data_IF_478529717436
#
_entry.id   IF_478529717436
#
_cell.length_a   1.000
_cell.length_b   1.000
_cell.length_c   1.000
_cell.angle_alpha   90.00
_cell.angle_beta   90.00
_cell.angle_gamma   90.00
#
_symmetry.space_group_name_H-M   'P 1'
#
loop_
_entity.id
_entity.type
_entity.pdbx_description
1 polymer ?
#
# COMPACT_ATOMS: atom_id res chain seq x y z
N UNK A 1 9.97 -18.17 5.72
CA UNK A 1 9.95 -18.50 4.38
C UNK A 1 8.76 -18.11 4.21
N UNK A 2 8.13 -17.08 3.15
CA UNK A 2 6.84 -16.74 3.17
C UNK A 2 6.38 -17.22 2.08
N UNK A 3 4.48 -17.14 1.20
CA UNK A 3 4.29 -16.83 0.23
C UNK A 3 5.03 -16.49 -1.23
N UNK A 4 4.77 -17.45 -2.09
CA UNK A 4 5.50 -16.56 -3.36
C UNK A 4 4.41 -16.07 -4.26
N UNK A 5 4.82 -14.75 -5.10
CA UNK A 5 4.00 -13.84 -5.41
C UNK A 5 4.41 -14.05 -6.57
N UNK A 6 3.93 -13.95 -8.01
CA UNK A 6 3.93 -13.52 -9.58
C UNK A 6 3.22 -12.60 -10.11
N UNK A 7 4.16 -11.37 -10.79
CA UNK A 7 3.08 -10.59 -11.20
C UNK A 7 3.21 -10.82 -12.17
N UNK A 8 2.07 -11.02 -13.03
CA UNK A 8 2.07 -11.82 -14.94
C UNK A 8 1.29 -10.86 -15.68
N UNK A 9 1.84 -10.17 -16.50
CA UNK A 9 1.56 -9.59 -17.75
C UNK A 9 0.23 -9.84 -18.33
N UNK A 10 -0.88 -10.21 -18.21
CA UNK A 10 -1.60 -10.43 -19.32
C UNK A 10 -2.47 -8.66 -20.19
N UNK A 11 -3.12 -9.66 -21.14
CA UNK A 11 -3.50 -8.35 -22.24
C UNK A 11 -5.15 -7.83 -21.61
N UNK A 12 -4.83 -8.09 -20.57
CA UNK A 12 -6.62 -7.31 -19.94
C UNK A 12 -6.15 -6.42 -19.13
N UNK A 13 -6.75 -5.14 -19.08
CA UNK A 13 -6.82 -3.73 -17.78
C UNK A 13 -8.14 -4.88 -16.63
N UNK A 14 -7.10 -3.76 -15.75
CA UNK A 14 -8.32 -4.35 -14.41
C UNK A 14 -9.51 -3.54 -14.72
N UNK A 15 -10.72 -4.36 -14.45
CA UNK A 15 -12.29 -4.21 -14.40
C UNK A 15 -12.66 -3.68 -12.94
N UNK A 16 -12.36 -4.42 -12.19
CA UNK A 16 -12.97 -4.63 -10.91
C UNK A 16 -11.94 -4.62 -9.71
N UNK A 17 -12.59 -4.22 -8.22
CA UNK A 17 -11.56 -4.24 -6.84
C UNK A 17 -11.12 -5.75 -6.83
N UNK A 18 -9.59 -5.83 -6.51
CA UNK A 18 -9.09 -7.17 -6.36
C UNK A 18 -9.87 -7.56 -4.94
N UNK A 19 -9.86 -9.42 -5.34
CA UNK A 19 -10.84 -9.98 -4.63
C UNK A 19 -9.35 -10.05 -3.38
N UNK A 20 -8.34 -9.54 -3.22
CA UNK A 20 -7.23 -9.80 -2.05
C UNK A 20 -6.68 -8.45 -1.68
N UNK A 21 -6.28 -8.95 -0.39
CA UNK A 21 -5.72 -7.83 0.49
C UNK A 21 -4.33 -7.72 0.46
N UNK A 22 -3.41 -6.42 -0.13
CA UNK A 22 -2.09 -7.16 0.35
C UNK A 22 -1.23 -6.08 0.85
N UNK A 23 -0.64 -6.01 1.85
CA UNK A 23 0.35 -5.25 2.62
C UNK A 23 1.89 -5.46 2.79
N UNK A 24 2.40 -4.17 2.34
CA UNK A 24 3.56 -4.46 2.08
C UNK A 24 4.00 -3.19 3.49
N UNK A 25 4.57 -4.13 4.26
CA UNK A 25 5.13 -3.66 5.79
C UNK A 25 6.32 -2.74 5.70
N UNK A 26 5.90 -1.78 6.28
CA UNK A 26 7.22 -0.43 6.05
C UNK A 26 7.29 0.03 7.65
N UNK A 27 5.88 0.23 8.34
CA UNK A 27 5.98 0.94 9.88
C UNK A 27 6.24 -0.30 10.94
N UNK A 28 6.79 -1.82 10.47
CA UNK A 28 6.77 -2.72 11.52
C UNK A 28 7.48 -1.96 13.16
N UNK A 29 6.65 -2.24 13.89
CA UNK A 29 7.17 -1.65 15.32
C UNK A 29 7.10 -0.27 15.80
N UNK A 30 6.83 1.10 14.56
CA UNK A 30 6.29 2.19 14.55
C UNK A 30 5.27 2.26 14.83
N UNK A 31 4.57 3.28 15.63
CA UNK A 31 3.81 3.80 16.44
C UNK A 31 3.10 4.99 16.15
N UNK A 32 1.47 5.86 15.68
CA UNK A 32 1.56 7.11 15.90
C UNK A 32 2.31 8.22 14.73
N UNK A 33 2.70 9.31 15.46
CA UNK A 33 3.50 9.89 14.58
C UNK A 33 4.46 10.02 13.42
N UNK A 34 5.24 8.91 14.15
CA UNK A 34 6.48 8.11 13.59
C UNK A 34 6.22 6.80 12.72
N UNK A 35 5.14 6.21 12.88
CA UNK A 35 4.73 5.68 11.71
C UNK A 35 4.17 6.18 10.83
N UNK A 36 3.28 6.96 11.01
CA UNK A 36 2.66 8.14 9.84
C UNK A 36 3.36 8.33 8.90
N UNK A 37 4.87 9.29 9.82
CA UNK A 37 5.46 9.84 8.83
C UNK A 37 6.53 8.82 7.94
N UNK A 38 6.69 7.88 8.46
CA UNK A 38 7.65 6.74 7.71
C UNK A 38 6.49 6.20 6.66
N UNK A 39 5.31 5.64 6.45
CA UNK A 39 4.43 5.64 5.43
C UNK A 39 4.21 6.78 4.63
N UNK A 40 4.07 7.72 5.10
CA UNK A 40 3.89 9.35 4.16
C UNK A 40 5.40 8.99 2.91
N UNK A 41 6.89 8.62 3.57
CA UNK A 41 7.78 9.02 2.97
C UNK A 41 7.83 7.75 1.74
N UNK A 42 7.75 6.67 2.36
CA UNK A 42 7.32 5.79 1.05
C UNK A 42 5.99 5.39 0.52
N UNK A 43 5.28 5.98 0.83
CA UNK A 43 4.07 6.83 -0.31
C UNK A 43 4.96 7.67 -1.25
N UNK A 44 5.19 8.98 -0.50
CA UNK A 44 6.25 9.42 -1.73
C UNK A 44 7.40 8.97 -3.03
N UNK A 45 8.01 8.00 -2.09
CA UNK A 45 8.89 7.29 -3.07
C UNK A 45 7.92 6.31 -4.33
N UNK A 46 7.07 5.93 -3.58
CA UNK A 46 6.33 5.28 -4.78
C UNK A 46 5.47 5.87 -5.91
N UNK A 47 4.74 6.74 -5.46
CA UNK A 47 4.35 7.82 -6.25
C UNK A 47 5.32 8.19 -7.46
N UNK A 48 6.67 8.60 -6.94
CA UNK A 48 7.67 9.32 -7.76
C UNK A 48 8.27 7.62 -8.90
N UNK A 49 7.57 6.25 -8.83
CA UNK A 49 7.64 5.26 -9.43
C UNK A 49 6.77 4.93 -10.26
N UNK A 50 5.44 5.88 -9.98
CA UNK A 50 4.48 6.25 -10.97
C UNK A 50 3.19 4.94 -9.77
N UNK A 51 3.25 4.90 -8.72
CA UNK A 51 2.40 4.56 -7.76
C UNK A 51 1.25 5.57 -7.47
N UNK A 52 -0.15 5.63 -7.61
CA UNK A 52 -1.10 6.43 -7.35
C UNK A 52 -1.65 5.98 -5.58
N UNK A 53 -1.37 7.20 -4.60
CA UNK A 53 -1.87 7.72 -3.40
C UNK A 53 -3.65 7.38 -3.50
N UNK A 54 -4.17 6.57 -2.89
CA UNK A 54 -5.44 6.37 -3.10
C UNK A 54 -6.38 6.85 -1.69
N UNK A 55 -5.58 6.52 -0.69
CA UNK A 55 -5.96 7.30 0.91
C UNK A 55 -5.09 7.17 1.72
N UNK A 56 -5.07 8.21 2.82
CA UNK A 56 -4.41 7.94 3.81
C UNK A 56 -5.25 7.44 5.01
N UNK A 57 -5.58 6.34 5.86
CA UNK A 57 -5.94 6.10 6.99
C UNK A 57 -5.66 6.52 8.19
N UNK A 58 -5.82 7.83 8.76
CA UNK A 58 -5.02 8.10 9.63
C UNK A 58 -5.48 6.93 11.32
N UNK A 59 -4.12 6.84 12.37
CA UNK A 59 -4.59 6.28 13.23
C UNK A 59 -5.73 6.84 13.95
N UNK A 60 -6.96 5.47 14.72
CA UNK A 60 -7.82 6.33 15.71
C UNK A 60 -7.54 5.11 16.85
N UNK A 61 -8.74 4.60 17.89
CA UNK A 61 -8.33 4.49 18.91
C UNK A 61 -8.09 2.76 18.66
N UNK A 62 -8.60 1.63 17.81
CA UNK A 62 -8.53 0.91 16.75
C UNK A 62 -7.65 0.08 16.34
N UNK A 63 -7.25 1.45 15.31
CA UNK A 63 -6.08 0.86 14.09
C UNK A 63 -5.23 1.77 14.39
N UNK A 64 -3.74 1.22 13.86
CA UNK A 64 -3.10 1.91 13.47
C UNK A 64 -2.99 2.56 12.39
N UNK A 65 -2.16 4.05 11.60
CA UNK A 65 -2.09 4.43 10.76
C UNK A 65 -1.71 3.61 9.36
N UNK A 66 -2.54 3.96 7.94
CA UNK A 66 -2.14 2.91 6.89
C UNK A 66 -2.41 3.94 5.44
N UNK A 67 -1.89 3.38 4.31
CA UNK A 67 -1.77 4.10 3.33
C UNK A 67 -2.35 3.33 1.85
N UNK A 68 -3.33 3.25 1.71
CA UNK A 68 -3.75 2.73 0.81
C UNK A 68 -3.35 3.10 -0.97
N UNK A 69 -2.67 2.39 -1.85
CA UNK A 69 -1.92 3.01 -2.67
C UNK A 69 -2.64 1.53 -4.07
N UNK A 70 -2.50 1.97 -5.34
CA UNK A 70 -2.41 1.55 -6.54
C UNK A 70 -1.16 1.94 -7.25
N UNK A 71 -0.52 0.52 -8.08
CA UNK A 71 0.93 -0.29 -8.48
C UNK A 71 0.27 1.45 -9.98
N UNK A 72 0.98 1.08 -11.27
CA UNK A 72 0.80 1.33 -12.67
C UNK A 72 -0.37 0.55 -13.24
N UNK A 73 -0.54 -0.57 -12.93
CA UNK A 73 -1.57 -1.18 -13.58
C UNK A 73 -2.91 -1.00 -12.63
N UNK A 74 -3.36 -0.33 -11.79
CA UNK A 74 -4.41 -0.35 -10.84
C UNK A 74 -4.76 -1.19 -9.94
N UNK A 75 -3.69 -2.30 -9.59
CA UNK A 75 -3.47 -2.88 -8.50
C UNK A 75 -3.60 -2.33 -7.16
N UNK A 76 -4.39 -2.43 -6.27
CA UNK A 76 -4.56 -1.67 -4.91
C UNK A 76 -3.61 -2.73 -3.52
N UNK A 77 -2.73 -2.37 -3.16
CA UNK A 77 -2.06 -2.56 -1.73
C UNK A 77 -2.26 -1.49 -0.78
N UNK A 78 -1.52 -1.50 0.56
CA UNK A 78 -1.24 -0.65 1.53
C UNK A 78 -0.21 -0.52 2.22
N UNK A 79 0.36 0.50 2.36
CA UNK A 79 1.44 0.38 3.15
C UNK A 79 0.88 0.36 4.77
N UNK A 80 1.87 -0.51 5.27
CA UNK A 80 1.43 -0.74 6.99
C UNK A 80 2.84 -0.84 7.60
#
# INVERSE_FOLDING_TARGET
>A
MGPRMYFQRVPEGKVAKNRVHLDVRVGTGLVGEERLATLEAECARLVALGAVHVRTLVADEENESCITMQDVEGNEFCLD
#
